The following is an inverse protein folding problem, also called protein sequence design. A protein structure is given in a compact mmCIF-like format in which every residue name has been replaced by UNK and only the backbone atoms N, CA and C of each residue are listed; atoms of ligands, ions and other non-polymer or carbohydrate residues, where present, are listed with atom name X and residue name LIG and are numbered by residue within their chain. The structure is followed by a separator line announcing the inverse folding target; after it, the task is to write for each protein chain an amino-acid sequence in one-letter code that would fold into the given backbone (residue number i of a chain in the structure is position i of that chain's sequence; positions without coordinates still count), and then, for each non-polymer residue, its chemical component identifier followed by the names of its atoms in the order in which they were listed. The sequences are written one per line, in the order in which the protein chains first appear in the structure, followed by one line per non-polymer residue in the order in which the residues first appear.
data_IF_897726337773
#
_entry.id   IF_897726337773
#
_cell.length_a   1.000
_cell.length_b   1.000
_cell.length_c   1.000
_cell.angle_alpha   90.00
_cell.angle_beta   90.00
_cell.angle_gamma   90.00
#
_symmetry.space_group_name_H-M   'P 1'
#
loop_
_entity.id
_entity.type
_entity.pdbx_description
1 polymer ?
#
# COMPACT_ATOMS: atom_id res chain seq x y z
N UNK A 1 9.98 3.58 -23.22
CA UNK A 1 8.98 3.12 -23.29
C UNK A 1 8.13 2.81 -21.98
N UNK A 2 7.31 4.04 -21.68
CA UNK A 2 6.63 4.03 -20.78
C UNK A 2 5.09 3.03 -21.28
N UNK A 3 5.04 1.80 -19.95
CA UNK A 3 4.71 0.54 -20.63
C UNK A 3 3.29 1.24 -19.91
N UNK A 4 1.97 1.43 -20.38
CA UNK A 4 1.04 1.25 -20.10
C UNK A 4 0.55 0.34 -19.35
N UNK A 5 0.52 0.25 -18.33
CA UNK A 5 0.31 -0.95 -17.66
C UNK A 5 -1.30 -1.46 -17.27
N UNK A 6 -1.31 -3.05 -17.96
CA UNK A 6 -2.58 -3.78 -18.11
C UNK A 6 -3.10 -4.10 -16.89
N UNK A 7 -3.72 -4.07 -15.79
CA UNK A 7 -3.99 -3.55 -14.31
C UNK A 7 -5.54 -4.62 -14.31
N UNK A 8 -6.01 -5.56 -13.34
CA UNK A 8 -7.28 -6.23 -13.13
C UNK A 8 -8.48 -5.00 -12.87
N UNK A 9 -9.57 -5.22 -13.13
CA UNK A 9 -10.50 -4.63 -12.56
C UNK A 9 -10.60 -4.66 -11.02
N UNK A 10 -11.16 -3.07 -10.43
CA UNK A 10 -10.93 -2.78 -9.27
C UNK A 10 -11.88 -3.55 -7.94
N UNK A 11 -13.34 -3.78 -8.71
CA UNK A 11 -14.10 -4.74 -8.26
C UNK A 11 -13.72 -6.30 -8.31
N UNK A 12 -13.76 -7.07 -7.50
CA UNK A 12 -14.04 -8.24 -7.31
C UNK A 12 -14.41 -9.12 -8.10
N UNK A 13 -15.66 -8.84 -8.23
CA UNK A 13 -16.68 -9.60 -9.33
C UNK A 13 -16.55 -9.33 -10.55
N UNK A 14 -16.27 -8.10 -10.98
CA UNK A 14 -15.80 -7.78 -12.66
C UNK A 14 -14.88 -8.75 -12.83
N UNK A 15 -15.33 -9.09 -14.47
CA UNK A 15 -14.32 -9.68 -15.36
C UNK A 15 -13.16 -8.82 -16.02
N UNK A 16 -13.91 -8.15 -16.87
CA UNK A 16 -13.47 -7.05 -17.67
C UNK A 16 -13.80 -6.07 -17.03
N UNK A 17 -12.57 -4.87 -17.53
CA UNK A 17 -11.94 -3.47 -17.21
C UNK A 17 -12.98 -2.37 -17.62
N UNK A 18 -14.45 -1.51 -16.53
CA UNK A 18 -14.98 -0.43 -17.78
C UNK A 18 -14.21 0.65 -18.42
N UNK A 19 -14.86 0.96 -19.77
CA UNK A 19 -13.80 1.76 -20.56
C UNK A 19 -13.42 3.16 -19.65
N UNK A 20 -14.38 3.34 -18.44
CA UNK A 20 -13.95 4.74 -17.80
C UNK A 20 -13.44 4.25 -16.30
N UNK A 21 -12.99 3.14 -16.11
CA UNK A 21 -12.47 2.73 -14.58
C UNK A 21 -10.86 2.56 -14.74
N UNK A 22 -10.44 3.73 -14.93
CA UNK A 22 -8.92 4.22 -14.71
C UNK A 22 -8.52 5.78 -13.85
N UNK A 23 -7.84 5.61 -13.65
CA UNK A 23 -7.56 7.28 -12.64
C UNK A 23 -7.29 8.43 -13.49
N UNK A 24 -7.46 8.22 -14.40
CA UNK A 24 -7.67 10.22 -15.15
C UNK A 24 -9.03 9.89 -15.18
N UNK A 25 -10.47 9.11 -15.35
CA UNK A 25 -11.49 9.38 -15.23
C UNK A 25 -12.01 9.60 -13.93
N UNK A 26 -11.27 9.15 -12.81
CA UNK A 26 -11.57 9.70 -11.51
C UNK A 26 -10.82 11.39 -11.18
N UNK A 27 -10.15 11.86 -11.89
CA UNK A 27 -9.68 12.93 -11.98
C UNK A 27 -10.58 14.09 -12.67
N UNK A 28 -10.95 13.45 -13.90
CA UNK A 28 -11.82 13.86 -14.90
C UNK A 28 -13.17 14.62 -13.88
N UNK A 29 -13.46 13.81 -13.54
CA UNK A 29 -14.88 13.72 -12.95
C UNK A 29 -14.75 14.78 -11.60
N UNK A 30 -13.72 15.25 -10.93
CA UNK A 30 -13.42 15.86 -10.19
C UNK A 30 -12.91 17.15 -10.86
N UNK A 31 -12.85 17.38 -12.24
CA UNK A 31 -12.52 18.55 -12.98
C UNK A 31 -11.34 18.90 -12.94
N UNK A 32 -10.12 17.51 -12.74
CA UNK A 32 -8.59 17.77 -12.75
C UNK A 32 -7.98 16.72 -13.66
N UNK A 33 -8.62 16.93 -14.97
CA UNK A 33 -8.12 15.57 -15.73
C UNK A 33 -7.24 16.59 -16.65
N UNK A 34 -6.95 17.50 -16.74
CA UNK A 34 -6.25 18.89 -17.26
C UNK A 34 -4.67 18.58 -16.63
N UNK A 35 -4.42 18.51 -15.20
CA UNK A 35 -3.40 18.25 -14.38
C UNK A 35 -3.32 16.68 -14.73
N UNK A 36 -3.58 15.72 -15.26
CA UNK A 36 -3.18 14.21 -15.08
C UNK A 36 -1.63 14.30 -16.34
N UNK A 37 -1.06 13.65 -15.78
CA UNK A 37 0.32 13.46 -16.93
C UNK A 37 -0.13 11.95 -17.30
N UNK A 38 0.46 11.20 -16.12
CA UNK A 38 -0.07 9.75 -16.82
C UNK A 38 0.39 8.71 -14.90
N UNK A 39 0.19 7.29 -15.62
CA UNK A 39 0.55 6.43 -14.44
C UNK A 39 1.41 5.65 -14.87
N UNK A 40 2.66 4.91 -14.37
CA UNK A 40 3.84 4.51 -15.00
C UNK A 40 3.69 3.08 -12.93
N UNK A 41 4.18 1.72 -14.08
CA UNK A 41 4.13 1.17 -13.40
C UNK A 41 5.49 0.10 -12.91
N UNK A 42 5.78 0.88 -11.73
CA UNK A 42 7.53 0.46 -11.47
C UNK A 42 7.78 -0.22 -10.08
N UNK A 43 8.52 -0.71 -9.63
CA UNK A 43 8.82 -1.18 -8.42
C UNK A 43 9.29 -0.29 -7.84
N UNK A 44 8.87 -0.12 -6.72
CA UNK A 44 9.15 1.31 -5.76
C UNK A 44 10.79 1.00 -5.43
N UNK A 45 11.05 -0.45 -4.93
CA UNK A 45 12.44 -0.68 -4.42
C UNK A 45 13.53 -0.60 -5.16
N UNK A 46 12.87 -0.29 -7.19
CA UNK A 46 14.10 -0.06 -7.81
C UNK A 46 13.77 1.38 -8.19
N UNK A 47 14.57 2.06 -8.17
CA UNK A 47 14.66 3.44 -8.62
C UNK A 47 14.53 3.63 -10.56
N UNK A 48 13.30 4.21 -10.53
CA UNK A 48 13.25 4.48 -11.91
C UNK A 48 13.17 5.37 -12.56
N UNK A 49 13.47 6.68 -12.01
CA UNK A 49 13.59 8.25 -12.55
C UNK A 49 14.94 8.45 -12.36
N UNK A 50 15.52 8.77 -13.78
CA UNK A 50 16.94 9.86 -14.04
C UNK A 50 16.97 10.83 -12.83
N UNK A 51 18.79 10.96 -12.29
CA UNK A 51 18.96 11.97 -11.94
C UNK A 51 18.55 12.96 -12.61
N UNK A 52 18.55 13.87 -11.94
CA UNK A 52 18.11 15.58 -12.30
C UNK A 52 16.55 15.84 -12.30
N UNK A 53 15.59 14.56 -12.18
CA UNK A 53 14.08 14.97 -11.87
C UNK A 53 13.77 15.17 -11.03
N UNK A 54 13.21 16.40 -10.59
CA UNK A 54 12.97 17.09 -9.27
C UNK A 54 11.51 17.23 -9.37
N UNK A 55 10.79 16.84 -8.49
CA UNK A 55 9.13 16.86 -8.40
C UNK A 55 9.15 18.15 -7.32
N UNK A 56 8.32 18.86 -7.05
CA UNK A 56 7.77 20.47 -5.89
C UNK A 56 7.32 19.34 -4.55
N UNK A 57 6.19 18.92 -4.98
CA UNK A 57 6.14 17.51 -4.16
C UNK A 57 5.42 16.07 -4.31
N UNK A 58 5.37 15.48 -3.35
CA UNK A 58 5.58 13.81 -3.59
C UNK A 58 4.64 13.46 -2.26
N UNK A 59 3.61 12.88 -2.60
CA UNK A 59 2.32 12.36 -1.81
C UNK A 59 2.13 10.88 -1.94
N UNK A 60 2.10 10.65 -0.77
CA UNK A 60 1.74 9.14 -0.73
C UNK A 60 1.31 8.48 0.31
N UNK A 61 0.79 7.53 0.33
CA UNK A 61 -0.08 6.42 1.14
C UNK A 61 0.24 4.78 1.09
N UNK A 62 1.61 4.70 1.38
CA UNK A 62 2.34 3.33 1.45
C UNK A 62 1.70 1.85 1.80
N UNK A 63 1.76 0.91 1.33
CA UNK A 63 1.04 -0.29 1.64
C UNK A 63 1.51 -0.49 2.74
N UNK A 64 0.85 -0.80 3.83
CA UNK A 64 0.77 -0.95 5.07
C UNK A 64 1.40 -2.96 5.30
N UNK A 65 1.21 -3.31 4.70
CA UNK A 65 1.02 -5.28 4.55
C UNK A 65 0.31 -5.50 5.28
N UNK A 66 -1.34 -4.73 4.78
CA UNK A 66 -2.52 -5.22 5.76
C UNK A 66 -3.17 -6.01 4.69
N UNK A 67 -3.49 -5.13 3.43
CA UNK A 67 -4.40 -5.13 2.64
C UNK A 67 -3.91 -6.08 1.25
N UNK A 68 -2.41 -4.94 0.84
CA UNK A 68 -1.66 -5.14 0.10
C UNK A 68 -0.37 -5.73 0.36
N UNK A 69 0.37 -6.89 -0.50
CA UNK A 69 1.19 -7.56 -0.09
C UNK A 69 2.30 -6.08 -0.27
N UNK A 70 3.32 -6.61 0.48
CA UNK A 70 4.58 -5.63 0.52
C UNK A 70 5.37 -6.68 -0.17
N UNK A 71 5.68 -6.63 -1.83
CA UNK A 71 6.43 -7.14 -2.35
C UNK A 71 7.84 -6.54 -2.61
N UNK A 72 9.11 -7.02 -3.29
CA UNK A 72 9.88 -5.89 -4.09
C UNK A 72 10.53 -7.45 -5.23
N UNK A 73 10.45 -6.88 -6.10
CA UNK A 73 11.19 -7.56 -7.13
C UNK A 73 13.17 -8.14 -6.49
N UNK A 74 13.15 -9.03 -6.58
CA UNK A 74 14.46 -9.78 -5.72
C UNK A 74 15.07 -11.01 -7.15
N UNK A 75 16.27 -11.06 -7.28
CA UNK A 75 16.94 -11.78 -7.94
C UNK A 75 17.57 -12.86 -6.79
N UNK A 76 16.90 -13.50 -6.73
CA UNK A 76 17.81 -14.91 -6.21
C UNK A 76 18.91 -15.85 -6.50
N UNK A 77 19.83 -15.86 -5.84
CA UNK A 77 20.98 -16.17 -6.30
C UNK A 77 20.54 -18.25 -6.21
N UNK A 78 19.82 -18.44 -5.50
CA UNK A 78 19.88 -19.65 -5.67
C UNK A 78 18.74 -20.58 -7.00
N UNK A 79 20.26 -21.10 -8.20
CA UNK A 79 19.85 -21.57 -9.33
C UNK A 79 18.59 -22.98 -8.39
N UNK A 80 17.39 -22.76 -8.88
CA UNK A 80 16.28 -23.88 -8.40
C UNK A 80 16.81 -24.33 -10.53
N UNK A 81 16.73 -25.88 -10.66
CA UNK A 81 16.74 -26.20 -12.10
C UNK A 81 15.64 -25.30 -12.63
N UNK A 82 15.69 -24.76 -13.81
CA UNK A 82 15.01 -24.24 -14.88
C UNK A 82 13.98 -24.94 -15.25
N UNK A 83 12.72 -25.57 -14.80
CA UNK A 83 11.90 -26.42 -15.21
C UNK A 83 10.91 -25.58 -16.42
N UNK A 84 11.29 -24.51 -16.73
CA UNK A 84 10.74 -23.10 -17.63
C UNK A 84 10.56 -23.84 -18.80
N UNK A 85 9.72 -24.09 -20.00
CA UNK A 85 9.80 -24.19 -21.36
C UNK A 85 9.66 -22.80 -21.76
N UNK A 86 10.31 -22.62 -23.43
CA UNK A 86 11.04 -21.37 -23.49
C UNK A 86 9.64 -20.59 -24.50
N UNK A 87 8.54 -21.04 -24.19
CA UNK A 87 7.22 -20.03 -24.36
C UNK A 87 6.48 -19.61 -23.63
N UNK A 88 7.23 -19.70 -21.68
CA UNK A 88 6.91 -19.15 -20.49
C UNK A 88 7.06 -17.73 -20.59
N UNK A 89 5.86 -16.78 -20.43
CA UNK A 89 6.85 -15.55 -19.34
C UNK A 89 7.46 -15.86 -18.53
N UNK A 90 8.23 -14.84 -18.72
CA UNK A 90 9.24 -14.82 -17.44
C UNK A 90 8.88 -13.53 -16.61
N UNK A 91 8.21 -14.02 -15.12
CA UNK A 91 7.96 -13.45 -13.95
C UNK A 91 9.30 -13.37 -13.23
N UNK A 92 9.52 -11.99 -12.91
CA UNK A 92 10.91 -11.99 -11.63
C UNK A 92 10.28 -12.51 -10.35
N UNK A 93 11.14 -13.02 -9.53
CA UNK A 93 10.89 -13.95 -8.36
C UNK A 93 10.90 -12.48 -7.58
N UNK A 94 9.55 -12.88 -6.64
CA UNK A 94 9.52 -11.22 -5.26
C UNK A 94 10.22 -12.11 -3.58
N UNK A 95 10.74 -10.86 -3.05
CA UNK A 95 10.95 -11.02 -1.63
C UNK A 95 10.09 -10.22 -1.04
N UNK A 96 10.20 -10.40 0.72
CA UNK A 96 9.10 -9.89 1.13
C UNK A 96 10.15 -8.44 0.90
N UNK A 97 9.01 -7.12 1.17
CA UNK A 97 10.04 -6.05 1.38
C UNK A 97 8.68 -5.08 2.52
N UNK A 98 9.99 -5.13 3.73
CA UNK A 98 9.72 -4.44 4.88
C UNK A 98 9.04 -3.52 5.19
N UNK A 99 8.51 -3.07 5.92
CA UNK A 99 7.89 -1.53 6.09
C UNK A 99 8.96 -0.73 6.19
N UNK A 100 9.90 -1.09 7.52
CA UNK A 100 11.02 -0.34 7.56
C UNK A 100 11.64 0.29 6.12
N UNK A 101 11.98 -0.70 5.47
CA UNK A 101 12.62 -0.82 4.33
C UNK A 101 11.69 0.08 3.17
N UNK A 102 11.29 0.12 3.25
CA UNK A 102 10.17 1.14 2.14
C UNK A 102 10.11 2.29 2.88
N UNK A 103 9.82 2.43 4.13
CA UNK A 103 10.30 3.98 4.72
C UNK A 103 11.43 4.50 4.38
N UNK A 104 12.49 4.04 4.45
CA UNK A 104 14.21 4.20 4.43
C UNK A 104 14.07 4.47 2.57
N UNK A 105 13.79 3.79 1.39
CA UNK A 105 13.64 4.22 0.25
C UNK A 105 13.04 5.61 0.20
N UNK A 106 11.64 5.09 0.43
CA UNK A 106 10.79 6.51 0.04
C UNK A 106 11.36 7.87 0.65
N UNK A 107 12.14 8.30 2.32
CA UNK A 107 12.94 9.12 2.45
C UNK A 107 14.00 9.61 1.33
N UNK A 108 14.89 8.34 1.58
CA UNK A 108 16.04 8.51 0.74
C UNK A 108 15.53 8.97 -1.24
N UNK A 109 14.26 8.40 -1.49
CA UNK A 109 13.97 8.93 -2.80
C UNK A 109 13.75 9.96 -3.01
N UNK A 110 12.96 10.84 -1.51
CA UNK A 110 12.43 12.10 -1.50
C UNK A 110 13.58 12.92 -1.39
N UNK A 111 14.81 12.76 -0.48
CA UNK A 111 15.75 13.69 -0.27
C UNK A 111 16.40 13.75 -1.85
N UNK A 112 16.61 12.51 -2.49
CA UNK A 112 17.11 13.09 -4.02
C UNK A 112 15.85 13.86 -5.04
N UNK A 113 15.22 13.52 -5.45
CA UNK A 113 14.16 13.85 -5.99
C UNK A 113 13.10 14.53 -6.01
N UNK A 114 13.24 15.41 -4.13
CA UNK A 114 12.47 16.88 -4.31
C UNK A 114 13.09 17.92 -4.49
N UNK A 115 12.59 18.82 -4.93
CA UNK A 115 13.65 20.31 -5.04
C UNK A 115 13.71 20.81 -3.76
N UNK A 116 14.79 21.55 -3.28
CA UNK A 116 15.05 22.37 -1.99
C UNK A 116 13.51 23.53 -1.59
N UNK A 117 12.79 22.65 0.00
CA UNK A 117 11.77 23.42 0.44
C UNK A 117 10.37 22.52 -0.54
N UNK A 118 10.84 21.50 -1.42
CA UNK A 118 9.91 20.98 -1.98
C UNK A 118 9.18 19.84 -0.47
N UNK A 119 7.84 19.11 -0.51
CA UNK A 119 7.54 18.75 0.42
C UNK A 119 6.98 17.03 0.05
N UNK A 120 7.56 16.05 0.78
CA UNK A 120 7.43 14.55 1.19
C UNK A 120 5.64 14.57 2.16
N UNK A 121 4.90 14.44 1.89
CA UNK A 121 3.67 13.86 2.52
C UNK A 121 3.54 12.28 2.51
N UNK A 122 3.28 11.27 3.47
CA UNK A 122 3.12 10.06 3.81
C UNK A 122 2.42 10.11 5.10
N UNK A 123 1.34 9.03 4.98
CA UNK A 123 1.26 7.87 6.10
C UNK A 123 2.21 7.17 6.65
N UNK A 124 1.97 7.20 8.00
CA UNK A 124 2.59 5.62 8.99
C UNK A 124 1.93 5.78 9.67
N UNK A 125 1.40 4.07 9.20
CA UNK A 125 0.90 3.10 10.40
C UNK A 125 1.67 3.05 11.65
N UNK A 126 0.70 3.14 12.92
CA UNK A 126 0.83 2.60 13.84
C UNK A 126 0.08 1.74 14.66
N UNK A 127 0.46 1.19 15.98
CA UNK A 127 -0.45 0.52 16.84
C UNK A 127 -0.18 1.50 17.88
N UNK A 128 -1.13 2.24 18.96
CA UNK A 128 -1.34 3.42 19.58
C UNK A 128 -0.26 3.54 20.78
N UNK A 129 -0.57 1.80 21.48
CA UNK A 129 0.12 1.82 22.73
C UNK A 129 1.97 1.22 22.47
N UNK A 130 2.14 1.24 20.57
CA UNK A 130 3.30 1.39 20.69
C UNK A 130 4.20 2.42 20.18
N UNK A 131 3.79 3.57 19.84
CA UNK A 131 3.38 4.45 19.98
C UNK A 131 4.74 5.33 19.91
N UNK A 132 5.85 5.65 19.62
CA UNK A 132 6.98 6.67 20.14
C UNK A 132 7.38 7.16 19.66
N UNK A 133 8.20 8.79 19.49
CA UNK A 133 8.31 9.83 18.88
C UNK A 133 9.60 9.25 17.89
N UNK A 134 10.32 8.05 19.01
CA UNK A 134 11.21 7.90 18.23
C UNK A 134 11.06 7.12 16.58
N UNK A 135 9.86 6.22 16.51
CA UNK A 135 8.98 5.39 15.72
C UNK A 135 9.34 6.61 14.43
N UNK A 136 9.42 7.17 13.92
CA UNK A 136 9.15 8.39 13.01
C UNK A 136 10.48 8.77 12.53
N UNK A 137 10.72 7.85 10.82
CA UNK A 137 11.72 8.08 10.13
C UNK A 137 12.45 9.14 9.83
N UNK A 138 13.50 9.20 9.93
CA UNK A 138 14.44 10.53 9.81
C UNK A 138 15.40 10.95 8.93
N UNK A 139 15.27 11.58 8.24
CA UNK A 139 16.76 11.51 7.54
C UNK A 139 17.10 13.12 7.06
N UNK A 140 18.54 12.97 7.31
CA UNK A 140 19.22 14.18 7.44
C UNK A 140 18.75 15.22 6.53
N UNK A 141 18.65 15.40 5.25
CA UNK A 141 18.20 16.35 4.29
C UNK A 141 16.52 16.72 4.29
N UNK A 142 15.60 15.92 5.45
CA UNK A 142 14.20 15.81 5.59
C UNK A 142 14.09 16.53 7.22
N UNK A 143 13.45 17.73 6.88
CA UNK A 143 13.20 18.31 7.92
C UNK A 143 11.51 17.91 8.80
N UNK A 144 10.96 17.16 9.80
CA UNK A 144 9.51 16.90 9.82
C UNK A 144 8.82 18.04 9.90
N UNK A 145 7.89 18.65 9.19
CA UNK A 145 7.14 19.95 9.56
C UNK A 145 5.96 19.67 9.95
N UNK A 146 5.56 18.69 9.95
CA UNK A 146 4.23 17.99 10.34
C UNK A 146 3.67 16.89 10.81
N UNK A 147 3.03 16.69 11.76
CA UNK A 147 2.85 15.17 12.44
C UNK A 147 1.29 15.50 12.74
N UNK A 148 0.19 14.32 12.20
CA UNK A 148 -0.99 14.35 12.07
C UNK A 148 -1.45 13.48 12.17
N UNK A 149 -2.41 12.93 13.74
CA UNK A 149 -2.67 11.20 14.17
C UNK A 149 -4.46 11.60 13.61
N UNK A 150 -3.99 10.34 12.93
CA UNK A 150 -5.89 9.92 12.23
C UNK A 150 -5.94 8.66 12.95
N UNK A 151 -6.88 8.32 13.76
CA UNK A 151 -6.97 7.12 14.23
C UNK A 151 -7.89 6.48 13.57
N UNK A 152 -7.59 5.04 13.34
CA UNK A 152 -8.21 3.96 12.98
C UNK A 152 -9.31 2.82 13.70
N UNK A 153 -9.78 2.25 13.11
CA UNK A 153 -10.71 1.20 13.67
C UNK A 153 -9.80 0.36 14.96
N UNK A 154 -10.33 0.12 16.34
CA UNK A 154 -9.53 -0.99 16.97
C UNK A 154 -8.07 -0.31 18.21
N UNK A 155 -7.85 -0.53 18.17
CA UNK A 155 -6.19 -0.20 18.60
C UNK A 155 -5.13 0.56 17.51
N UNK A 156 -5.30 0.48 16.47
CA UNK A 156 -4.30 1.17 15.36
C UNK A 156 -4.53 2.40 14.76
N UNK A 157 -3.71 2.97 14.57
CA UNK A 157 -3.77 4.56 13.80
C UNK A 157 -2.80 5.05 13.26
N UNK A 158 -2.84 5.86 12.37
CA UNK A 158 -1.99 6.34 10.83
C UNK A 158 -1.73 7.82 11.15
N UNK A 159 -0.37 8.30 11.27
CA UNK A 159 0.22 9.64 11.16
C UNK A 159 0.56 9.96 10.05
N UNK A 160 -0.20 11.37 9.43
CA UNK A 160 0.38 11.98 8.33
C UNK A 160 1.42 12.84 8.58
N UNK A 161 2.59 12.90 7.90
CA UNK A 161 3.86 13.01 8.26
C UNK A 161 3.94 13.98 6.87
N UNK A 162 4.33 15.19 7.06
CA UNK A 162 5.36 16.18 6.31
C UNK A 162 6.11 16.38 6.36
N UNK A 163 7.28 15.97 5.65
CA UNK A 163 9.00 16.25 5.11
C UNK A 163 8.94 17.91 4.43
N UNK A 164 9.81 18.11 4.99
CA UNK A 164 10.74 19.53 3.71
C UNK A 164 11.83 19.01 3.49
N UNK A 165 12.16 19.43 2.39
CA UNK A 165 13.61 19.35 2.24
C UNK A 165 14.68 20.11 2.38
N UNK A 166 15.37 20.43 3.02
CA UNK A 166 16.39 21.17 3.18
C UNK A 166 17.81 21.57 2.44
N UNK A 167 19.00 22.19 2.50
CA UNK A 167 19.82 22.22 1.95
C UNK A 167 21.05 21.56 2.31
N UNK A 168 21.55 20.87 2.28
CA UNK A 168 22.59 20.33 2.81
C UNK A 168 24.05 20.52 2.96
N UNK A 169 23.92 22.04 2.69
CA UNK A 169 25.63 22.71 2.68
C UNK A 169 25.86 23.36 4.39
N UNK A 170 24.86 22.70 5.31
CA UNK A 170 25.48 22.74 6.85
C UNK A 170 26.21 21.83 7.05
N UNK A 171 27.65 22.16 7.52
CA UNK A 171 28.84 20.89 7.48
C UNK A 171 28.56 19.93 8.52
N UNK A 172 27.33 19.18 8.45
CA UNK A 172 27.03 17.87 9.48
C UNK A 172 26.83 16.84 8.12
N UNK A 173 27.72 16.43 7.32
CA UNK A 173 27.88 15.81 5.99
C UNK A 173 28.00 14.43 6.27
N UNK A 174 26.90 13.23 5.90
CA UNK A 174 26.73 12.14 5.86
C UNK A 174 26.34 11.31 6.69
N UNK A 175 25.08 11.12 7.54
CA UNK A 175 24.49 9.62 7.55
C UNK A 175 23.36 9.54 7.35
N UNK A 176 22.65 8.55 6.27
CA UNK A 176 21.06 7.88 6.54
C UNK A 176 21.16 7.17 8.09
N UNK A 177 20.36 8.48 9.24
CA UNK A 177 19.77 7.72 10.05
C UNK A 177 18.43 8.04 9.82
N UNK A 178 18.05 6.53 9.37
CA UNK A 178 16.55 5.99 9.01
C UNK A 178 16.58 4.99 10.20
N UNK A 179 16.13 5.71 11.48
CA UNK A 179 16.14 4.39 12.64
C UNK A 179 14.74 4.23 12.66
N UNK A 180 14.02 3.82 11.56
CA UNK A 180 13.06 2.80 12.12
C UNK A 180 13.48 1.81 12.81
N UNK A 181 13.12 1.80 13.84
CA UNK A 181 13.18 0.64 15.08
C UNK A 181 12.87 -0.67 13.51
N UNK A 182 13.51 -1.90 13.91
CA UNK A 182 13.49 -2.72 13.17
C UNK A 182 12.66 -3.75 13.67
N UNK A 183 12.28 -3.88 15.41
CA UNK A 183 10.88 -4.04 15.31
C UNK A 183 9.10 -3.72 15.34
N UNK A 184 9.38 -3.12 14.12
CA UNK A 184 8.05 -2.40 14.17
C UNK A 184 7.42 -3.80 13.05
N UNK A 185 6.88 -4.44 13.75
CA UNK A 185 5.67 -5.48 12.71
C UNK A 185 4.71 -5.19 12.83
N UNK A 186 4.12 -4.06 12.24
CA UNK A 186 2.98 -3.83 12.41
C UNK A 186 1.88 -4.49 11.51
N UNK A 187 2.10 -5.48 10.89
CA UNK A 187 1.08 -6.35 10.04
C UNK A 187 0.78 -7.55 11.05
N UNK A 188 1.70 -8.14 11.98
CA UNK A 188 1.68 -9.16 13.17
C UNK A 188 0.83 -8.52 14.12
N UNK A 189 1.25 -7.54 14.77
CA UNK A 189 0.48 -6.48 15.60
C UNK A 189 -0.95 -6.52 15.41
N UNK A 190 -1.09 -5.81 14.05
CA UNK A 190 -2.52 -5.57 13.86
C UNK A 190 -3.59 -7.06 13.75
N UNK A 191 -2.86 -8.15 13.43
CA UNK A 191 -3.56 -9.53 12.88
C UNK A 191 -3.87 -9.46 14.52
N UNK A 192 -2.76 -10.36 15.36
CA UNK A 192 -2.70 -10.65 16.93
C UNK A 192 -2.89 -10.15 17.86
N UNK A 193 -3.11 -8.64 18.12
CA UNK A 193 -3.70 -8.09 19.48
C UNK A 193 -5.04 -7.35 19.08
N UNK A 194 -6.09 -7.90 18.08
CA UNK A 194 -7.32 -7.23 18.27
C UNK A 194 -7.54 -8.01 19.55
N UNK A 195 -8.59 -7.07 21.10
CA UNK A 195 -9.33 -7.74 21.92
C UNK A 195 -10.06 -8.83 21.53
N UNK A 196 -10.59 -8.72 20.31
CA UNK A 196 -11.72 -9.96 19.61
C UNK A 196 -10.75 -10.47 18.59
N UNK A 197 -10.32 -11.97 18.95
CA UNK A 197 -9.92 -12.98 17.95
C UNK A 197 -10.76 -13.00 16.73
N UNK A 198 -9.91 -13.20 15.47
CA UNK A 198 -10.15 -13.55 14.54
C UNK A 198 -11.36 -14.48 14.15
N UNK A 199 -11.19 -15.53 14.57
CA UNK A 199 -12.07 -16.26 15.19
C UNK A 199 -13.76 -16.13 15.61
N UNK A 200 -13.49 -15.55 16.67
CA UNK A 200 -14.29 -15.28 17.71
C UNK A 200 -15.77 -13.58 16.60
N UNK A 201 -14.49 -12.75 16.28
CA UNK A 201 -14.76 -11.48 15.03
C UNK A 201 -16.06 -12.38 14.22
N UNK A 202 -16.00 -13.71 13.63
CA UNK A 202 -15.97 -13.77 12.39
C UNK A 202 -17.45 -14.89 12.47
N UNK A 203 -17.03 -15.86 13.67
CA UNK A 203 -18.32 -16.51 14.54
C UNK A 203 -19.48 -15.69 14.64
N UNK A 204 -18.93 -14.61 15.70
CA UNK A 204 -20.08 -13.37 15.95
C UNK A 204 -20.56 -12.80 14.25
N UNK A 205 -20.09 -12.61 13.74
CA UNK A 205 -20.59 -11.72 12.58
C UNK A 205 -21.54 -12.70 11.82
N UNK A 206 -21.43 -14.16 11.44
CA UNK A 206 -22.12 -15.37 10.73
C UNK A 206 -23.34 -15.56 11.93
N UNK A 207 -23.17 -15.31 13.10
CA UNK A 207 -24.51 -15.39 13.66
C UNK A 207 -25.39 -13.82 13.64
N UNK A 208 -25.06 -13.15 13.87
CA UNK A 208 -25.79 -11.80 12.87
C UNK A 208 -26.13 -11.43 11.82
N UNK A 209 -25.45 -12.27 10.60
CA UNK A 209 -26.02 -12.62 9.41
C UNK A 209 -26.93 -13.83 9.75
N UNK A 210 -27.04 -14.93 10.39
CA UNK A 210 -28.13 -15.84 10.39
C UNK A 210 -29.20 -15.42 11.19
N UNK A 211 -29.13 -14.53 12.19
CA UNK A 211 -29.53 -13.27 13.28
C UNK A 211 -30.58 -12.39 11.87
N UNK A 212 -30.01 -11.96 11.42
CA UNK A 212 -30.65 -11.17 10.01
C UNK A 212 -31.33 -11.85 8.67
N UNK A 213 -30.73 -13.24 8.42
CA UNK A 213 -31.66 -13.72 7.19
C UNK A 213 -33.03 -14.41 7.77
N UNK A 214 -33.04 -14.60 9.18
CA UNK A 214 -34.27 -14.95 9.88
C UNK A 214 -35.39 -13.86 9.77
N UNK A 215 -34.72 -12.71 10.49
CA UNK A 215 -35.71 -11.56 10.11
C UNK A 215 -36.13 -10.94 8.90
N UNK A 216 -35.26 -11.43 8.08
CA UNK A 216 -36.03 -10.90 6.55
C UNK A 216 -36.29 -12.23 6.13
N UNK A 217 -36.80 -13.43 5.94
CA UNK A 217 -37.79 -14.22 6.04
C UNK A 217 -38.91 -13.83 7.05
N UNK A 218 -38.93 -13.64 8.16
CA UNK A 218 -40.00 -13.14 8.91
C UNK A 218 -40.47 -11.81 7.82
N UNK A 219 -39.88 -10.79 7.34
CA UNK A 219 -40.46 -9.52 6.78
C UNK A 219 -40.93 -10.00 5.01
N UNK A 220 -40.80 -11.69 4.85
CA UNK A 220 -41.21 -11.78 3.52
C UNK A 220 -40.46 -11.57 2.13
N UNK A 221 -38.95 -11.27 2.66
CA UNK A 221 -38.05 -10.87 1.49
C UNK A 221 -37.76 -12.47 1.47
N UNK A 222 -37.53 -12.48 -0.06
CA UNK A 222 -37.22 -13.66 -0.72
C UNK A 222 -35.37 -13.50 -0.90
N UNK A 223 -34.76 -14.58 -0.01
CA UNK A 223 -33.04 -14.84 0.41
C UNK A 223 -32.61 -15.51 -0.85
N UNK A 224 -32.33 -14.93 -2.00
CA UNK A 224 -30.74 -15.86 -3.32
C UNK A 224 -29.89 -16.27 -2.13
N UNK A 225 -29.62 -17.22 -2.50
CA UNK A 225 -28.38 -17.77 -1.78
C UNK A 225 -26.92 -17.64 -2.81
N UNK A 226 -26.77 -15.79 -2.79
CA UNK A 226 -25.38 -15.25 -3.82
C UNK A 226 -24.18 -16.27 -3.47
N UNK A 227 -23.96 -16.66 -2.50
CA UNK A 227 -22.83 -17.58 -1.84
C UNK A 227 -22.65 -18.72 -2.83
N UNK A 228 -23.59 -19.70 -3.15
CA UNK A 228 -23.15 -20.51 -4.25
C UNK A 228 -22.78 -20.29 -5.66
N UNK A 229 -23.92 -19.06 -6.18
CA UNK A 229 -24.05 -18.79 -7.33
C UNK A 229 -22.49 -17.87 -7.77
N UNK A 230 -21.67 -17.25 -6.39
CA UNK A 230 -20.56 -16.47 -6.26
C UNK A 230 -19.12 -17.74 -6.64
N UNK A 231 -19.20 -19.22 -6.12
CA UNK A 231 -18.77 -19.96 -5.70
C UNK A 231 -18.55 -20.60 -7.15
N UNK A 232 -19.74 -21.10 -7.98
CA UNK A 232 -19.86 -21.47 -9.00
C UNK A 232 -18.99 -20.63 -10.06
N UNK A 233 -19.57 -19.07 -9.67
CA UNK A 233 -18.27 -18.20 -10.81
C UNK A 233 -16.78 -18.48 -10.52
N UNK A 234 -16.82 -18.52 -9.34
CA UNK A 234 -15.37 -18.47 -8.89
C UNK A 234 -14.40 -20.07 -9.97
N UNK A 235 -15.24 -20.87 -9.49
CA UNK A 235 -14.70 -22.21 -9.98
C UNK A 235 -14.41 -22.45 -11.45
N UNK A 236 -15.38 -21.64 -12.29
CA UNK A 236 -15.72 -21.01 -13.63
C UNK A 236 -14.76 -20.43 -14.11
N UNK A 237 -13.86 -19.05 -13.01
CA UNK A 237 -12.35 -18.15 -13.53
C UNK A 237 -11.25 -19.29 -13.79
N UNK A 238 -10.98 -20.65 -13.21
CA UNK A 238 -9.98 -21.17 -13.62
C UNK A 238 -10.18 -22.40 -14.18
N UNK A 239 -11.18 -22.93 -15.33
CA UNK A 239 -11.35 -23.64 -16.14
C UNK A 239 -10.80 -22.04 -17.47
#
# INVERSE_FOLDING_TARGET
MMLHGRSRPSRITQKVRERDERVRANLEQYGCGDRYIDVIISDFSNPLWREGVEFDAIITDPPYGIRESTEKVDSKTTSKQNTRSKDMPHYPSTSHYSLHQLYVDLLQFSAHHLKLGGRLVCWLPYHRDDYTSEMIPQHSSLDLVGNSEQPLSGLTSRRLLTYEKRDINTPDSAQLSCQLSNSYDFRDRYFNNAPESRTERRMRKAEQRKIGRIEALKRGKVIIDNKEAKNNLNKSRFQ
#
